data_IF_950380177660
#
_entry.id   IF_950380177660
#
_cell.length_a   1.000
_cell.length_b   1.000
_cell.length_c   1.000
_cell.angle_alpha   90.00
_cell.angle_beta   90.00
_cell.angle_gamma   90.00
#
_symmetry.space_group_name_H-M   'P 1'
#
loop_
_entity.id
_entity.type
_entity.pdbx_description
1 polymer ?
#
# COMPACT_ATOMS: atom_id res chain seq x y z
N UNK A 1 -20.58 -4.77 13.24
CA UNK A 1 -19.40 -4.87 12.66
C UNK A 1 -19.20 -4.64 11.32
N UNK A 2 -18.71 -3.82 10.52
CA UNK A 2 -18.23 -3.74 9.19
C UNK A 2 -17.75 -3.89 8.54
N UNK A 3 -17.87 -3.87 7.26
CA UNK A 3 -16.55 -4.28 6.13
C UNK A 3 -15.23 -3.75 7.30
N UNK A 4 -15.58 -1.90 7.27
CA UNK A 4 -14.16 -1.34 7.72
C UNK A 4 -13.48 -2.14 9.32
N UNK A 5 -14.37 -2.33 10.17
CA UNK A 5 -14.66 -2.87 11.42
C UNK A 5 -13.53 -4.50 11.11
N UNK A 6 -14.02 -5.29 10.13
CA UNK A 6 -13.07 -6.37 9.83
C UNK A 6 -12.00 -6.03 9.07
N UNK A 7 -11.52 -5.10 8.76
CA UNK A 7 -10.60 -4.94 8.08
C UNK A 7 -9.40 -4.56 9.14
N UNK A 8 -9.77 -3.92 10.03
CA UNK A 8 -9.35 -3.52 11.35
C UNK A 8 -8.51 -4.35 11.95
N UNK A 9 -9.79 -5.11 11.94
CA UNK A 9 -9.61 -6.91 13.55
C UNK A 9 -8.04 -7.52 12.67
N UNK A 10 -8.37 -7.54 11.11
CA UNK A 10 -7.51 -8.54 10.34
C UNK A 10 -6.12 -7.52 9.98
N UNK A 11 -6.00 -6.14 10.39
CA UNK A 11 -4.95 -5.80 9.66
C UNK A 11 -3.75 -5.69 11.31
N UNK A 12 -4.73 -5.15 12.37
CA UNK A 12 -4.06 -5.19 13.41
C UNK A 12 -3.58 -6.79 13.95
N UNK A 13 -4.09 -7.72 13.56
CA UNK A 13 -3.46 -9.00 13.64
C UNK A 13 -2.02 -9.00 12.66
N UNK A 14 -2.06 -8.48 11.79
CA UNK A 14 -1.06 -8.75 10.66
C UNK A 14 0.51 -7.71 11.07
N UNK A 15 -0.37 -6.59 11.73
CA UNK A 15 0.94 -5.48 12.63
C UNK A 15 1.38 -6.31 13.28
N UNK A 16 0.98 -7.14 14.69
CA UNK A 16 1.49 -7.77 15.79
C UNK A 16 2.09 -8.94 15.41
N UNK A 17 2.15 -9.55 13.87
CA UNK A 17 2.89 -11.04 13.67
C UNK A 17 3.91 -10.33 12.91
N UNK A 18 4.10 -8.88 12.34
CA UNK A 18 5.36 -8.41 12.05
C UNK A 18 5.62 -8.09 13.13
N UNK A 19 5.39 -7.39 13.58
CA UNK A 19 6.66 -6.67 14.57
C UNK A 19 6.99 -8.18 15.31
N UNK A 20 6.91 -9.24 15.59
CA UNK A 20 7.35 -10.47 16.42
C UNK A 20 8.29 -11.21 15.22
N UNK A 21 7.89 -10.83 13.97
CA UNK A 21 9.06 -11.39 13.11
C UNK A 21 10.07 -10.16 12.55
N UNK A 22 10.09 -9.15 12.98
CA UNK A 22 11.29 -7.76 12.46
C UNK A 22 10.37 -7.05 13.62
N UNK A 23 11.57 -6.64 14.02
CA UNK A 23 11.54 -5.28 15.39
C UNK A 23 11.11 -3.71 14.58
N UNK A 24 10.68 -2.67 15.12
CA UNK A 24 10.46 -1.55 14.86
C UNK A 24 12.15 -0.96 14.62
N UNK A 25 13.20 -1.18 15.61
CA UNK A 25 14.61 -0.71 14.91
C UNK A 25 15.16 -1.22 14.21
N UNK A 26 15.13 -2.76 14.09
CA UNK A 26 15.10 -3.02 12.23
C UNK A 26 15.21 -2.60 11.47
N UNK A 27 13.26 -1.90 11.23
CA UNK A 27 13.04 -1.43 10.20
C UNK A 27 13.75 0.11 10.22
N UNK A 28 14.08 0.83 11.45
CA UNK A 28 14.39 2.34 11.18
C UNK A 28 15.45 2.07 10.78
N UNK A 29 16.35 1.42 10.86
CA UNK A 29 17.47 1.14 9.81
C UNK A 29 17.83 1.19 8.79
N UNK A 30 16.87 -0.60 8.28
CA UNK A 30 16.64 -0.54 6.93
C UNK A 30 16.18 0.65 5.90
N UNK A 31 15.50 1.41 6.26
CA UNK A 31 14.79 2.79 5.96
C UNK A 31 16.21 3.64 5.83
N UNK A 32 17.35 4.01 6.84
CA UNK A 32 18.31 4.80 6.53
C UNK A 32 19.14 4.59 5.09
N UNK A 33 19.55 3.04 4.90
CA UNK A 33 19.70 2.64 3.77
C UNK A 33 19.33 2.49 2.01
N UNK A 34 17.70 3.16 2.71
CA UNK A 34 16.86 3.09 1.27
C UNK A 34 17.43 4.69 0.22
N UNK A 35 17.01 5.09 -0.69
CA UNK A 35 17.17 6.03 -1.52
C UNK A 35 16.02 6.86 -1.23
N UNK A 36 16.27 7.97 -1.29
CA UNK A 36 15.34 9.51 -1.38
C UNK A 36 13.82 9.03 -1.99
N UNK A 37 12.75 9.15 -1.08
CA UNK A 37 11.68 8.66 -1.76
C UNK A 37 11.10 9.72 -2.98
N UNK A 38 10.45 9.27 -3.97
CA UNK A 38 10.27 10.47 -4.56
C UNK A 38 9.20 11.11 -4.42
N UNK A 39 8.96 12.38 -4.80
CA UNK A 39 8.34 13.53 -4.30
C UNK A 39 6.63 13.57 -4.83
N UNK A 40 5.82 12.84 -4.20
CA UNK A 40 4.59 12.47 -5.00
C UNK A 40 3.58 13.48 -4.73
N UNK A 41 3.97 14.63 -3.96
CA UNK A 41 3.32 15.61 -3.98
C UNK A 41 3.14 16.79 -5.08
N UNK A 42 4.42 16.62 -5.30
CA UNK A 42 5.18 17.53 -6.46
C UNK A 42 4.24 16.74 -8.05
N UNK A 43 4.69 15.49 -8.02
CA UNK A 43 3.82 15.04 -9.24
C UNK A 43 2.39 15.63 -9.48
N UNK A 44 1.79 15.66 -8.64
CA UNK A 44 0.21 16.00 -8.45
C UNK A 44 -0.28 16.93 -8.70
N UNK A 45 0.89 17.85 -7.96
CA UNK A 45 0.59 19.70 -8.25
C UNK A 45 1.44 20.13 -9.15
N UNK A 46 2.10 19.52 -10.13
CA UNK A 46 2.92 19.71 -11.48
C UNK A 46 1.53 19.94 -12.60
N UNK A 47 1.76 21.63 -12.72
CA UNK A 47 0.93 21.52 -14.43
C UNK A 47 -0.42 21.78 -14.63
N UNK A 48 -0.93 22.48 -15.35
CA UNK A 48 -1.86 22.44 -16.18
C UNK A 48 -3.16 21.41 -16.47
N UNK A 49 -2.64 19.97 -16.19
CA UNK A 49 -2.79 19.02 -16.74
C UNK A 49 -3.60 18.16 -16.10
N UNK A 50 -4.40 17.11 -16.84
CA UNK A 50 -4.79 16.30 -15.44
C UNK A 50 -3.57 15.31 -14.75
N UNK A 51 -3.73 15.04 -13.53
CA UNK A 51 -2.77 14.31 -13.23
C UNK A 51 -3.65 13.23 -12.43
N UNK A 52 -3.04 12.08 -12.67
CA UNK A 52 -3.72 10.57 -12.03
C UNK A 52 -2.51 9.30 -11.17
N UNK A 53 -3.70 9.56 -10.25
CA UNK A 53 -3.19 7.84 -9.35
C UNK A 53 -3.65 7.08 -10.10
N UNK A 54 -2.70 5.83 -10.76
CA UNK A 54 -3.32 4.67 -11.40
C UNK A 54 -3.16 3.92 -9.73
N UNK A 55 -4.71 2.90 -9.57
CA UNK A 55 -3.97 1.95 -8.74
C UNK A 55 -3.85 0.67 -8.98
N UNK A 56 -2.72 0.05 -8.50
CA UNK A 56 -2.98 -1.57 -9.23
C UNK A 56 -3.85 -2.32 -8.49
N UNK A 57 -4.79 -2.69 -8.74
CA UNK A 57 -5.53 -3.49 -7.35
C UNK A 57 -6.23 -5.02 -8.08
N UNK A 58 -5.77 -6.05 -7.49
CA UNK A 58 -6.49 -7.28 -8.00
C UNK A 58 -7.72 -7.87 -7.15
N UNK A 59 -8.13 -7.11 -6.30
CA UNK A 59 -10.09 -7.77 -6.12
C UNK A 59 -10.15 -6.17 -5.05
N UNK A 60 -11.70 -6.27 -4.44
CA UNK A 60 -12.36 -5.20 -3.65
C UNK A 60 -13.46 -5.92 -3.07
N UNK A 61 -13.76 -5.60 -1.31
CA UNK A 61 -14.91 -6.54 -1.08
C UNK A 61 -16.00 -5.72 -1.80
N UNK A 62 -16.50 -4.87 -2.27
CA UNK A 62 -17.65 -4.68 -3.60
C UNK A 62 -17.81 -5.34 -4.72
N UNK A 63 -16.52 -5.21 -5.56
CA UNK A 63 -16.11 -5.88 -6.61
C UNK A 63 -16.26 -6.95 -6.74
N UNK A 64 -15.31 -7.96 -5.69
CA UNK A 64 -14.82 -9.43 -5.81
C UNK A 64 -13.39 -9.19 -6.58
N UNK A 65 -13.75 -9.98 -7.53
CA UNK A 65 -12.29 -10.40 -8.32
C UNK A 65 -12.24 -9.12 -9.50
N UNK A 66 -11.71 -8.52 -9.87
CA UNK A 66 -11.20 -7.20 -10.48
C UNK A 66 -10.30 -7.64 -11.91
N UNK A 67 -8.89 -8.25 -11.43
CA UNK A 67 -8.47 -8.90 -12.42
C UNK A 67 -8.09 -10.30 -12.12
N UNK A 68 -8.28 -11.67 -12.89
CA UNK A 68 -7.74 -12.67 -12.82
C UNK A 68 -6.72 -12.75 -13.31
N UNK A 69 -6.30 -12.31 -14.02
CA UNK A 69 -4.51 -12.43 -14.51
C UNK A 69 -3.96 -11.24 -14.30
N UNK A 70 -3.58 -11.92 -12.54
CA UNK A 70 -2.78 -10.58 -12.09
C UNK A 70 -1.12 -10.46 -11.78
N UNK A 71 -0.28 -9.56 -12.91
CA UNK A 71 0.57 -9.20 -12.53
C UNK A 71 1.13 -7.74 -12.29
N UNK A 72 1.58 -7.57 -11.12
CA UNK A 72 1.69 -5.60 -10.89
C UNK A 72 2.08 -5.21 -11.38
N UNK A 73 3.72 -5.78 -12.36
CA UNK A 73 4.86 -5.09 -12.62
C UNK A 73 3.92 -5.04 -14.23
N UNK A 74 3.38 -5.83 -14.54
CA UNK A 74 2.80 -5.03 -15.86
C UNK A 74 1.56 -4.11 -16.44
N UNK A 75 1.12 -3.88 -14.96
CA UNK A 75 -0.12 -3.19 -14.90
C UNK A 75 0.76 -1.67 -14.52
#
# INVERSE_FOLDING_TARGET
>A
MTILDDILLKTRATIQADRASLSAQELESAVADLPPCRDFHAALAAGDQVNLIAEVKRASPSAGLIRDDFDAVQI
#
